data_IF_650064117668
#
_entry.id   IF_650064117668
#
_cell.length_a   1.000
_cell.length_b   1.000
_cell.length_c   1.000
_cell.angle_alpha   90.00
_cell.angle_beta   90.00
_cell.angle_gamma   90.00
#
_symmetry.space_group_name_H-M   'P 1'
#
loop_
_entity.id
_entity.type
_entity.pdbx_description
1 polymer ?
#
# COMPACT_ATOMS: atom_id res chain seq x y z
N UNK A 1 -2.36 -26.23 -12.74
CA UNK A 1 -1.41 -26.78 -11.13
C UNK A 1 -2.66 -27.47 -10.27
N UNK A 2 -2.69 -29.05 -9.75
CA UNK A 2 -3.16 -29.23 -8.74
C UNK A 2 -3.29 -27.93 -7.68
N UNK A 3 -4.46 -27.87 -7.16
CA UNK A 3 -4.33 -27.06 -6.04
C UNK A 3 -3.93 -27.62 -4.78
N UNK A 4 -2.94 -27.36 -4.18
CA UNK A 4 -2.35 -27.83 -2.90
C UNK A 4 -2.44 -26.28 -2.34
N UNK A 5 -2.84 -26.98 -0.65
CA UNK A 5 -2.78 -28.20 -0.24
C UNK A 5 -4.90 -28.90 -0.84
N UNK A 6 -4.58 -30.55 -0.80
CA UNK A 6 -5.76 -31.33 -0.84
C UNK A 6 -6.74 -30.68 -0.11
N UNK A 7 -8.06 -30.44 -0.49
CA UNK A 7 -9.38 -30.57 0.79
C UNK A 7 -9.66 -31.97 0.75
N UNK A 8 -9.57 -32.11 2.29
CA UNK A 8 -10.39 -33.09 2.75
C UNK A 8 -12.29 -33.27 2.82
N UNK A 9 -12.38 -34.44 2.62
CA UNK A 9 -13.99 -34.59 3.07
C UNK A 9 -14.64 -34.36 4.42
N UNK A 10 -15.75 -33.66 4.48
CA UNK A 10 -16.32 -33.39 6.18
C UNK A 10 -15.91 -34.43 6.79
N UNK A 11 -16.50 -35.73 6.69
CA UNK A 11 -16.15 -36.86 7.56
C UNK A 11 -15.47 -37.06 8.28
N UNK A 12 -13.73 -36.48 7.49
CA UNK A 12 -12.27 -36.46 7.75
C UNK A 12 -12.44 -34.97 8.74
N UNK A 13 -12.75 -34.24 8.43
CA UNK A 13 -12.51 -33.00 8.97
C UNK A 13 -13.12 -32.91 10.22
N UNK A 14 -13.98 -33.42 10.82
CA UNK A 14 -15.36 -33.88 11.96
C UNK A 14 -14.52 -34.83 12.57
N UNK A 15 -13.93 -35.70 12.06
CA UNK A 15 -13.45 -36.86 12.79
C UNK A 15 -12.04 -35.79 13.49
N UNK A 16 -11.09 -35.39 12.63
CA UNK A 16 -10.45 -35.09 12.90
C UNK A 16 -10.12 -33.52 14.49
N UNK A 17 -11.42 -33.23 14.08
CA UNK A 17 -11.89 -32.19 15.17
C UNK A 17 -12.56 -32.78 16.56
N UNK A 18 -13.13 -33.86 16.27
CA UNK A 18 -13.44 -34.94 18.01
C UNK A 18 -12.38 -35.25 17.93
N UNK A 19 -11.18 -35.50 17.47
CA UNK A 19 -10.03 -35.90 17.92
C UNK A 19 -9.00 -34.77 19.07
N UNK A 20 -9.29 -33.71 18.29
CA UNK A 20 -8.76 -32.30 19.03
C UNK A 20 -9.50 -31.69 19.96
N UNK A 21 -10.65 -32.18 20.21
CA UNK A 21 -11.61 -31.88 21.18
C UNK A 21 -11.16 -30.64 21.98
N UNK A 22 -11.17 -29.83 21.01
CA UNK A 22 -11.44 -27.87 21.30
C UNK A 22 -12.65 -27.72 22.13
N UNK A 23 -12.86 -26.78 23.05
CA UNK A 23 -14.31 -25.88 23.20
C UNK A 23 -14.91 -25.73 21.79
N UNK A 24 -16.16 -25.73 21.61
CA UNK A 24 -16.69 -24.88 20.33
C UNK A 24 -16.23 -23.49 20.22
N UNK A 25 -16.53 -22.87 21.07
CA UNK A 25 -16.04 -21.44 21.47
C UNK A 25 -14.28 -21.06 20.85
N UNK A 26 -13.64 -21.95 21.46
CA UNK A 26 -12.00 -21.90 21.35
C UNK A 26 -12.03 -22.05 19.88
N UNK A 27 -12.81 -22.88 19.03
CA UNK A 27 -12.56 -23.54 17.61
C UNK A 27 -12.72 -22.02 16.80
N UNK A 28 -14.30 -21.91 17.68
CA UNK A 28 -14.99 -20.07 16.50
C UNK A 28 -13.78 -19.15 16.05
N UNK A 29 -12.97 -18.76 17.94
CA UNK A 29 -12.24 -17.43 18.10
C UNK A 29 -10.50 -18.41 17.29
N UNK A 30 -10.31 -19.13 16.89
CA UNK A 30 -9.49 -20.10 16.38
C UNK A 30 -9.60 -19.43 15.21
N UNK A 31 -10.75 -19.81 14.31
CA UNK A 31 -10.61 -19.21 13.23
C UNK A 31 -11.17 -17.64 12.43
N UNK A 32 -11.81 -16.75 13.39
CA UNK A 32 -12.00 -15.50 13.15
C UNK A 32 -10.39 -14.52 13.47
N UNK A 33 -9.38 -15.92 14.17
CA UNK A 33 -8.35 -15.47 14.26
C UNK A 33 -7.43 -15.08 13.11
N UNK A 34 -7.84 -16.32 11.95
CA UNK A 34 -7.13 -16.96 10.98
C UNK A 34 -7.50 -16.35 9.61
N UNK A 35 -8.82 -15.98 9.76
CA UNK A 35 -9.74 -14.80 8.74
C UNK A 35 -9.19 -12.72 8.95
N UNK A 36 -8.71 -12.91 10.02
CA UNK A 36 -8.48 -12.11 10.18
C UNK A 36 -6.96 -11.51 10.03
N UNK A 37 -6.25 -12.68 10.44
CA UNK A 37 -4.81 -12.88 9.69
C UNK A 37 -4.87 -12.40 8.22
N UNK A 38 -5.10 -13.48 7.80
CA UNK A 38 -5.46 -13.43 5.88
C UNK A 38 -5.78 -12.06 5.76
N UNK A 39 -6.71 -11.36 6.19
CA UNK A 39 -7.29 -9.94 5.83
C UNK A 39 -6.21 -8.75 6.06
N UNK A 40 -6.13 -8.85 7.08
CA UNK A 40 -5.06 -7.91 7.82
C UNK A 40 -3.63 -7.98 7.18
N UNK A 41 -2.93 -9.27 7.17
CA UNK A 41 -1.59 -9.13 6.72
C UNK A 41 -1.49 -9.75 5.87
N UNK A 42 -2.25 -10.20 5.17
CA UNK A 42 -2.33 -11.52 3.83
C UNK A 42 -1.24 -12.54 3.44
N UNK A 43 0.01 -12.61 4.60
CA UNK A 43 1.02 -13.18 4.79
C UNK A 43 1.41 -13.26 6.49
N UNK A 44 1.11 -14.35 7.40
CA UNK A 44 1.67 -14.41 8.44
C UNK A 44 2.49 -15.94 8.73
N UNK A 45 3.22 -15.67 8.89
CA UNK A 45 3.84 -17.13 9.39
C UNK A 45 3.13 -17.99 10.96
N UNK A 46 3.02 -19.04 11.04
CA UNK A 46 1.86 -19.32 12.23
C UNK A 46 2.50 -19.43 12.92
N UNK A 47 3.79 -19.23 13.51
CA UNK A 47 4.89 -19.26 14.95
C UNK A 47 4.05 -17.72 15.14
N UNK A 48 3.97 -16.78 14.30
CA UNK A 48 3.44 -15.41 14.64
C UNK A 48 1.70 -15.59 15.06
N UNK A 49 0.60 -16.14 14.40
CA UNK A 49 -0.03 -16.26 14.43
C UNK A 49 -0.24 -16.92 15.93
N UNK A 50 0.25 -18.06 16.17
CA UNK A 50 0.46 -18.58 17.80
C UNK A 50 0.54 -17.54 18.84
N UNK A 51 1.86 -16.61 18.29
CA UNK A 51 2.39 -15.80 19.28
C UNK A 51 1.11 -14.53 19.53
N UNK A 52 0.67 -14.12 18.63
CA UNK A 52 -0.62 -13.17 18.64
C UNK A 52 -1.67 -13.67 19.89
N UNK A 53 -2.24 -14.96 19.17
CA UNK A 53 -2.70 -15.64 19.81
C UNK A 53 -2.96 -16.04 21.62
N UNK A 54 -2.03 -16.37 21.54
CA UNK A 54 -1.55 -16.71 23.16
C UNK A 54 -1.00 -15.53 23.88
N UNK A 55 -0.85 -14.50 23.36
CA UNK A 55 -0.25 -13.12 24.10
C UNK A 55 -1.93 -12.40 24.21
N UNK A 56 -2.98 -12.48 23.15
CA UNK A 56 -4.38 -12.24 23.80
C UNK A 56 -5.00 -12.95 24.43
N UNK A 57 -4.69 -13.98 24.48
CA UNK A 57 -5.91 -15.00 25.34
C UNK A 57 -4.89 -16.18 25.81
N UNK A 58 -4.47 -15.54 27.03
CA UNK A 58 -3.88 -16.59 28.07
C UNK A 58 -4.56 -17.85 28.59
N UNK A 59 -3.91 -18.91 28.28
CA UNK A 59 -4.11 -20.45 28.15
C UNK A 59 -5.40 -20.83 27.45
N UNK A 60 -5.84 -20.04 26.55
CA UNK A 60 -6.53 -20.01 25.36
C UNK A 60 -6.18 -21.98 24.99
N UNK A 61 -4.87 -22.05 24.48
CA UNK A 61 -4.30 -23.10 23.56
C UNK A 61 -3.22 -23.49 23.77
N UNK A 62 -2.36 -24.82 23.62
CA UNK A 62 -1.36 -25.58 23.74
C UNK A 62 -0.68 -25.17 22.29
N UNK A 63 0.74 -25.37 22.50
CA UNK A 63 1.35 -25.22 21.06
C UNK A 63 1.08 -26.67 20.06
N UNK A 64 1.06 -28.09 20.66
CA UNK A 64 0.50 -29.29 19.99
C UNK A 64 -1.09 -28.74 19.24
N UNK A 65 -1.93 -28.28 20.21
CA UNK A 65 -3.59 -27.97 19.90
C UNK A 65 -3.29 -26.99 18.79
N UNK A 66 -2.79 -26.34 18.74
CA UNK A 66 -2.46 -25.18 17.53
C UNK A 66 -1.78 -25.57 16.50
N UNK A 67 -1.33 -26.42 16.60
CA UNK A 67 -0.21 -27.31 15.54
C UNK A 67 -1.48 -27.80 14.99
N UNK A 68 -1.92 -28.97 15.67
CA UNK A 68 -3.56 -29.53 15.14
C UNK A 68 -4.50 -28.92 14.57
N UNK A 69 -5.05 -28.01 14.94
CA UNK A 69 -6.43 -27.06 14.77
C UNK A 69 -5.39 -26.65 13.41
N UNK A 70 -4.19 -25.60 13.13
CA UNK A 70 -3.92 -25.22 11.91
C UNK A 70 -3.77 -26.54 10.72
N UNK A 71 -3.50 -27.73 11.16
CA UNK A 71 -3.12 -29.10 9.75
C UNK A 71 -4.55 -28.97 9.70
N UNK A 72 -5.81 -29.15 10.51
CA UNK A 72 -7.19 -29.13 10.14
C UNK A 72 -7.45 -28.26 9.05
N UNK A 73 -7.27 -26.84 9.99
CA UNK A 73 -7.75 -25.71 8.78
C UNK A 73 -7.30 -25.42 7.45
N UNK A 74 -5.76 -25.96 7.43
CA UNK A 74 -5.32 -26.24 6.08
C UNK A 74 -5.81 -27.26 5.14
N UNK A 75 -7.48 -28.13 5.88
CA UNK A 75 -7.76 -29.13 4.86
C UNK A 75 -8.95 -28.75 4.07
N UNK A 76 -9.34 -27.51 5.28
CA UNK A 76 -11.13 -26.87 4.78
C UNK A 76 -11.13 -25.94 4.31
N UNK A 77 -12.10 -25.75 3.15
CA UNK A 77 -12.28 -24.47 2.51
C UNK A 77 -12.56 -23.18 3.09
N UNK A 78 -11.26 -22.14 2.56
CA UNK A 78 -11.16 -21.02 3.18
C UNK A 78 -10.75 -19.96 2.32
N UNK A 79 -10.85 -18.74 2.44
CA UNK A 79 -9.79 -17.92 1.58
C UNK A 79 -8.58 -17.25 2.05
N UNK A 80 -7.79 -18.47 2.78
CA UNK A 80 -6.85 -18.36 2.96
C UNK A 80 -5.88 -20.01 2.64
N UNK A 81 -5.02 -20.21 2.81
CA UNK A 81 -4.33 -20.84 2.41
C UNK A 81 -3.00 -21.46 3.73
N UNK A 82 -2.88 -22.46 4.40
CA UNK A 82 -1.54 -22.74 4.97
C UNK A 82 -0.72 -23.55 4.29
N UNK A 83 0.67 -23.18 3.85
CA UNK A 83 1.86 -23.27 2.89
C UNK A 83 2.90 -23.65 3.52
N UNK A 84 3.69 -24.30 3.21
CA UNK A 84 5.17 -24.41 3.11
C UNK A 84 5.95 -23.85 2.35
N UNK A 85 7.20 -23.54 2.75
CA UNK A 85 8.11 -23.11 1.90
C UNK A 85 8.72 -24.21 0.59
N UNK A 86 8.36 -25.21 1.27
CA UNK A 86 8.80 -26.52 0.59
C UNK A 86 7.93 -27.27 -0.28
N UNK A 87 6.74 -26.43 -0.40
CA UNK A 87 5.66 -26.69 -1.63
C UNK A 87 5.92 -25.23 -2.38
N UNK A 88 5.83 -24.12 -2.07
CA UNK A 88 6.68 -23.29 -3.22
C UNK A 88 7.58 -22.85 -3.77
N UNK A 89 8.54 -23.33 -2.89
CA UNK A 89 10.23 -23.03 -3.77
C UNK A 89 10.66 -24.44 -4.03
N UNK A 90 11.12 -25.06 -5.11
CA UNK A 90 11.98 -26.11 -5.75
C UNK A 90 12.98 -27.01 -4.67
N UNK A 91 14.00 -25.55 -4.03
CA UNK A 91 14.81 -26.01 -3.36
C UNK A 91 14.76 -26.10 -1.87
N UNK A 92 13.65 -25.50 -1.30
CA UNK A 92 13.25 -25.08 0.04
C UNK A 92 13.26 -26.26 1.35
N UNK A 93 14.41 -26.38 2.46
CA UNK A 93 13.90 -26.96 3.13
C UNK A 93 12.99 -27.62 3.65
N UNK A 94 12.68 -29.04 3.66
CA UNK A 94 11.35 -29.39 4.34
C UNK A 94 10.93 -28.42 5.65
N UNK A 95 9.77 -28.28 6.08
CA UNK A 95 9.34 -27.12 6.56
C UNK A 95 8.49 -27.99 7.86
N UNK A 96 8.53 -27.98 8.83
CA UNK A 96 7.71 -28.76 10.15
C UNK A 96 6.39 -27.98 10.09
N UNK A 97 5.24 -29.04 10.89
CA UNK A 97 3.83 -28.19 10.65
C UNK A 97 4.10 -26.37 11.29
N UNK A 98 4.61 -26.19 12.06
CA UNK A 98 4.64 -24.85 12.65
C UNK A 98 5.71 -23.95 11.97
N UNK A 99 6.14 -24.20 10.77
CA UNK A 99 6.83 -23.67 10.25
C UNK A 99 6.37 -22.95 9.36
N UNK A 100 5.23 -23.37 8.66
CA UNK A 100 4.50 -23.08 7.54
C UNK A 100 3.73 -21.47 7.63
N UNK A 101 3.12 -21.05 6.49
CA UNK A 101 2.60 -19.76 6.77
C UNK A 101 1.14 -19.71 5.97
N UNK A 102 0.20 -18.51 6.62
CA UNK A 102 -0.76 -18.29 6.61
C UNK A 102 -0.90 -17.48 5.14
N UNK A 103 -1.38 -18.00 4.49
CA UNK A 103 -1.49 -17.26 3.34
C UNK A 103 -2.70 -17.18 2.49
N UNK A 104 -2.65 -15.52 2.27
CA UNK A 104 -4.66 -15.18 1.41
C UNK A 104 -4.75 -15.91 0.58
N UNK A 105 -5.90 -16.20 -0.36
CA UNK A 105 -5.64 -16.88 -1.57
C UNK A 105 -5.56 -15.87 -2.64
N UNK A 106 -5.54 -14.54 -2.58
CA UNK A 106 -5.11 -13.17 -3.69
C UNK A 106 -3.75 -13.50 -4.02
N UNK A 107 -2.91 -13.91 -2.74
CA UNK A 107 -1.69 -14.07 -3.30
C UNK A 107 -1.31 -15.53 -4.04
N UNK A 108 -2.14 -16.44 -4.19
CA UNK A 108 -1.26 -17.85 -4.80
C UNK A 108 -2.63 -18.21 -5.59
N UNK A 109 -3.64 -17.70 -6.38
CA UNK A 109 -4.60 -18.40 -6.51
C UNK A 109 -4.77 -18.74 -8.05
N UNK A 110 -3.69 -17.30 -8.88
CA UNK A 110 -3.57 -17.12 -10.27
C UNK A 110 -1.99 -18.08 -10.22
N UNK A 111 -0.69 -17.07 -9.64
CA UNK A 111 0.23 -18.06 -9.24
C UNK A 111 0.81 -17.79 -8.29
N UNK A 112 2.37 -17.52 -8.25
CA UNK A 112 2.96 -17.49 -7.01
C UNK A 112 3.72 -16.60 -6.83
N UNK A 113 3.89 -15.20 -7.95
CA UNK A 113 4.76 -14.16 -8.13
C UNK A 113 4.17 -13.54 -7.00
N UNK A 114 2.69 -12.80 -6.92
CA UNK A 114 2.32 -12.15 -5.61
C UNK A 114 2.97 -12.32 -4.34
N UNK A 115 2.93 -13.84 -4.13
CA UNK A 115 3.23 -14.20 -2.84
C UNK A 115 4.56 -13.81 -3.00
N UNK A 116 5.64 -14.53 -3.69
CA UNK A 116 7.19 -13.86 -3.96
C UNK A 116 7.69 -12.37 -3.38
N UNK A 117 6.81 -11.46 -3.74
CA UNK A 117 6.68 -10.08 -4.06
C UNK A 117 6.14 -9.51 -2.49
N UNK A 118 5.19 -10.26 -1.68
CA UNK A 118 4.86 -10.06 -0.54
C UNK A 118 6.06 -10.70 0.07
N UNK A 119 6.72 -11.13 0.09
CA UNK A 119 7.69 -12.15 1.58
C UNK A 119 8.92 -11.30 0.91
N UNK A 120 9.00 -10.26 -0.47
CA UNK A 120 10.30 -9.53 -0.38
C UNK A 120 9.81 -7.71 0.67
N UNK A 121 8.25 -7.45 0.55
CA UNK A 121 8.08 -6.43 0.76
C UNK A 121 7.99 -6.61 2.37
N UNK A 122 7.74 -7.69 2.92
CA UNK A 122 7.08 -7.76 4.36
C UNK A 122 8.83 -8.07 4.95
N UNK A 123 10.00 -8.13 4.04
CA UNK A 123 11.38 -8.75 5.09
C UNK A 123 12.24 -7.66 5.55
N UNK A 124 12.29 -8.36 6.51
CA UNK A 124 13.24 -7.32 8.03
C UNK A 124 12.29 -6.06 8.36
N UNK A 125 10.53 -5.89 8.17
CA UNK A 125 10.09 -4.97 8.57
C UNK A 125 9.19 -5.77 10.04
N UNK A 126 9.02 -4.88 11.12
CA UNK A 126 8.24 -5.63 12.57
C UNK A 126 6.68 -6.12 12.31
N UNK A 127 6.18 -6.67 12.94
CA UNK A 127 5.06 -6.77 13.11
C UNK A 127 4.11 -6.26 13.91
N UNK A 128 3.12 -5.39 13.30
CA UNK A 128 2.23 -4.85 14.00
C UNK A 128 1.17 -5.45 14.51
N UNK A 129 1.20 -5.78 15.77
CA UNK A 129 0.22 -6.41 16.87
C UNK A 129 -0.86 -5.20 17.34
N UNK A 130 -2.17 -5.63 16.39
CA UNK A 130 -2.98 -4.66 17.19
C UNK A 130 -3.78 -5.17 18.37
N UNK A 131 -4.67 -4.46 18.92
CA UNK A 131 -5.19 -4.46 20.27
C UNK A 131 -6.83 -5.87 20.05
N UNK A 132 -6.28 -6.85 20.64
CA UNK A 132 -7.64 -7.65 20.24
C UNK A 132 -8.70 -7.52 19.68
N UNK A 133 -9.69 -6.50 20.26
CA UNK A 133 -10.70 -5.80 19.78
C UNK A 133 -10.53 -4.69 18.36
N UNK A 134 -9.50 -4.54 18.59
CA UNK A 134 -9.39 -3.43 16.75
C UNK A 134 -8.94 -4.67 15.80
N UNK A 135 -8.19 -5.96 16.05
CA UNK A 135 -7.90 -6.78 15.42
C UNK A 135 -8.79 -7.69 14.80
N UNK A 136 -9.80 -7.80 15.45
CA UNK A 136 -10.41 -9.05 15.27
C UNK A 136 -11.91 -8.40 14.24
N UNK A 137 -11.87 -6.62 13.89
CA UNK A 137 -13.09 -6.45 13.58
C UNK A 137 -12.19 -6.47 11.94
N UNK A 138 -11.45 -6.55 11.63
CA UNK A 138 -10.56 -7.14 10.02
C UNK A 138 -11.06 -8.91 10.00
N UNK A 139 -11.81 -9.53 10.99
CA UNK A 139 -12.62 -10.51 9.95
C UNK A 139 -13.57 -10.30 8.92
N UNK A 140 -14.15 -9.23 8.89
CA UNK A 140 -14.87 -8.91 7.84
C UNK A 140 -14.00 -8.30 6.83
N UNK A 141 -14.00 -8.47 5.59
CA UNK A 141 -13.34 -8.39 4.17
C UNK A 141 -13.84 -7.02 4.02
N UNK A 142 -14.69 -6.84 4.26
CA UNK A 142 -15.31 -4.91 3.85
C UNK A 142 -15.44 -3.89 5.05
N UNK A 143 -14.11 -4.47 6.51
CA UNK A 143 -13.99 -3.67 7.29
C UNK A 143 -13.56 -2.32 7.01
N UNK A 144 -14.35 -1.32 7.44
CA UNK A 144 -13.56 0.07 7.18
C UNK A 144 -13.23 0.81 8.00
N UNK A 145 -11.94 0.85 8.72
CA UNK A 145 -11.13 1.69 9.64
C UNK A 145 -12.13 2.84 9.90
N UNK A 146 -12.32 3.14 10.96
CA UNK A 146 -13.28 4.55 11.37
C UNK A 146 -12.24 5.35 12.21
N UNK A 147 -11.42 5.85 10.77
CA UNK A 147 -10.05 6.72 11.42
C UNK A 147 -10.62 7.93 10.94
N UNK A 148 -9.83 9.16 11.47
CA UNK A 148 -10.03 10.95 11.02
C UNK A 148 -9.76 11.15 9.44
N UNK A 149 -9.16 9.87 8.91
CA UNK A 149 -8.86 10.00 7.63
C UNK A 149 -10.14 9.78 6.74
N UNK A 150 -10.32 8.26 7.07
CA UNK A 150 -11.51 7.66 6.60
C UNK A 150 -12.94 8.64 6.95
N UNK A 151 -13.06 9.18 7.65
CA UNK A 151 -14.30 10.20 7.70
C UNK A 151 -13.88 11.27 6.87
N UNK A 152 -12.11 12.18 6.86
CA UNK A 152 -12.19 13.23 6.05
C UNK A 152 -12.75 12.94 5.13
N UNK A 153 -11.91 11.97 3.93
CA UNK A 153 -12.28 11.45 2.99
C UNK A 153 -13.90 11.06 2.70
N UNK A 154 -14.58 10.77 3.39
CA UNK A 154 -16.17 10.39 3.10
C UNK A 154 -16.96 11.83 3.70
N UNK A 155 -16.75 12.66 4.53
CA UNK A 155 -17.05 13.79 4.23
C UNK A 155 -16.91 14.71 3.49
N UNK A 156 -15.50 14.31 2.42
CA UNK A 156 -15.37 15.67 1.17
C UNK A 156 -16.35 14.74 0.05
N UNK A 157 -16.79 13.60 -0.16
CA UNK A 157 -17.14 12.68 -1.44
C UNK A 157 -18.75 12.92 -0.72
N UNK A 158 -19.16 13.05 0.20
CA UNK A 158 -20.56 13.66 0.69
C UNK A 158 -20.75 15.07 0.26
N UNK A 159 -20.08 15.92 1.00
CA UNK A 159 -20.47 17.38 0.85
C UNK A 159 -19.97 17.79 -0.31
N UNK A 160 -18.77 17.98 -0.74
CA UNK A 160 -17.93 18.68 -2.04
C UNK A 160 -18.47 17.83 -2.95
N UNK A 161 -18.16 16.63 -2.91
CA UNK A 161 -19.45 15.89 -4.52
C UNK A 161 -20.25 15.43 -4.38
N UNK A 162 -21.36 15.61 -3.31
CA UNK A 162 -22.99 15.38 -3.28
C UNK A 162 -23.08 13.98 -3.26
N UNK A 163 -22.67 13.20 -3.06
CA UNK A 163 -22.47 11.70 -2.90
C UNK A 163 -23.31 11.18 -1.95
N UNK A 164 -24.55 10.20 -2.12
CA UNK A 164 -24.97 9.72 -1.19
C UNK A 164 -24.54 8.96 0.12
N UNK A 165 -24.69 8.65 1.18
CA UNK A 165 -23.32 7.91 2.37
C UNK A 165 -23.18 6.65 1.69
N UNK A 166 -24.16 6.03 1.50
CA UNK A 166 -24.15 4.54 0.23
C UNK A 166 -22.86 4.16 -0.90
N UNK A 167 -22.79 5.79 -1.78
CA UNK A 167 -22.33 5.83 -2.77
C UNK A 167 -21.00 6.21 -2.27
N UNK A 168 -20.80 7.23 -1.01
CA UNK A 168 -19.55 7.17 -0.82
C UNK A 168 -18.84 6.20 0.21
N UNK A 169 -19.54 5.73 0.66
CA UNK A 169 -18.83 3.78 1.43
C UNK A 169 -18.42 3.07 0.49
N UNK A 170 -19.43 3.13 -0.75
CA UNK A 170 -18.82 1.83 -1.72
C UNK A 170 -16.90 2.50 -2.42
N UNK A 171 -17.09 3.80 -2.50
CA UNK A 171 -15.83 4.21 -3.14
C UNK A 171 -14.95 4.47 -1.46
N UNK A 172 -15.28 4.41 -0.61
CA UNK A 172 -14.04 4.33 0.24
C UNK A 172 -13.56 2.86 0.38
N UNK A 173 -14.73 1.95 0.15
CA UNK A 173 -13.95 0.40 0.46
C UNK A 173 -13.13 0.51 -1.02
N UNK A 174 -13.88 0.94 -2.66
CA UNK A 174 -12.75 0.86 -3.37
C UNK A 174 -11.22 1.63 -3.40
N UNK A 175 -11.18 2.68 -2.51
CA UNK A 175 -10.13 2.81 -1.86
C UNK A 175 -8.98 2.26 -1.38
N UNK A 176 -9.50 2.24 -0.07
CA UNK A 176 -9.06 0.81 0.58
C UNK A 176 -8.41 -0.18 -0.09
N UNK A 177 -9.25 -0.83 -0.77
CA UNK A 177 -8.52 -2.17 -1.74
C UNK A 177 -7.67 -1.78 -2.68
N UNK A 178 -7.40 -0.79 -3.11
CA UNK A 178 -6.58 -0.33 -4.26
C UNK A 178 -5.42 -0.02 -3.25
N UNK A 179 -5.35 0.67 -1.71
CA UNK A 179 -4.34 1.10 -1.43
C UNK A 179 -3.69 0.09 -0.84
N UNK A 180 -4.15 -1.34 -0.35
CA UNK A 180 -3.98 -2.17 -0.16
C UNK A 180 -3.32 -3.00 -1.04
N UNK A 181 -3.85 -3.74 -2.33
CA UNK A 181 -3.51 -4.15 -3.07
C UNK A 181 -3.11 -3.86 -4.17
N UNK A 182 -2.34 -2.41 -4.61
CA UNK A 182 -1.89 -1.92 -5.95
C UNK A 182 -0.62 -1.27 -5.70
N UNK A 183 0.07 -1.68 -6.67
CA UNK A 183 1.64 -0.88 -6.27
C UNK A 183 1.58 0.38 -6.51
N UNK A 184 0.79 1.10 -7.53
CA UNK A 184 0.30 2.13 -7.65
C UNK A 184 -0.94 2.78 -7.32
N UNK A 185 -1.31 3.25 -6.28
CA UNK A 185 -2.77 3.21 -5.80
C UNK A 185 -3.40 4.93 -6.34
N UNK A 186 -2.14 5.49 -6.65
CA UNK A 186 -3.01 6.74 -7.53
C UNK A 186 -3.14 7.05 -8.97
N UNK A 187 -2.50 6.11 -9.85
CA UNK A 187 -3.29 6.08 -11.42
C UNK A 187 -4.03 4.65 -11.10
N UNK A 188 -4.44 3.69 -9.85
CA UNK A 188 -4.99 2.81 -10.04
C UNK A 188 -6.86 3.77 -9.70
N UNK A 189 -6.39 4.63 -8.48
CA UNK A 189 -7.59 5.50 -8.08
C UNK A 189 -8.01 6.33 -9.36
N UNK A 190 -6.95 6.75 -10.28
CA UNK A 190 -7.65 7.65 -11.18
C UNK A 190 -8.11 7.12 -12.45
N UNK A 191 -7.73 6.04 -12.69
CA UNK A 191 -8.48 5.49 -13.77
C UNK A 191 -9.96 4.52 -13.20
N UNK A 192 -10.30 4.40 -11.62
CA UNK A 192 -10.96 3.86 -10.88
C UNK A 192 -12.11 4.56 -11.51
N UNK A 193 -11.96 6.34 -10.82
CA UNK A 193 -12.69 7.10 -10.54
C UNK A 193 -13.15 7.50 -12.27
N UNK A 194 -12.26 7.82 -13.22
CA UNK A 194 -12.83 7.74 -14.70
C UNK A 194 -13.64 6.53 -15.16
N UNK A 195 -13.56 5.21 -14.65
CA UNK A 195 -15.00 4.13 -14.80
C UNK A 195 -15.93 4.45 -14.24
N UNK A 196 -15.93 4.87 -13.12
CA UNK A 196 -17.45 5.64 -12.17
C UNK A 196 -17.51 6.47 -12.76
N UNK A 197 -17.50 7.10 -13.43
CA UNK A 197 -17.58 8.48 -14.45
C UNK A 197 -17.77 9.87 -13.02
N UNK A 198 -16.61 9.57 -11.93
CA UNK A 198 -16.73 10.70 -10.69
C UNK A 198 -16.32 12.21 -11.74
N UNK A 199 -16.35 12.37 -12.28
CA UNK A 199 -15.78 14.11 -12.43
C UNK A 199 -15.83 14.96 -11.12
N UNK A 200 -14.56 15.91 -11.22
CA UNK A 200 -14.25 17.17 -10.43
C UNK A 200 -13.86 18.15 -10.86
N UNK A 201 -14.21 19.56 -10.50
CA UNK A 201 -13.30 20.53 -10.54
C UNK A 201 -11.95 20.51 -10.21
N UNK A 202 -11.08 21.31 -10.99
CA UNK A 202 -9.73 21.57 -10.56
C UNK A 202 -9.69 21.74 -8.85
N UNK A 203 -10.12 22.82 -7.98
CA UNK A 203 -10.59 22.84 -6.68
C UNK A 203 -10.47 21.84 -5.65
N UNK A 204 -11.48 20.91 -6.63
CA UNK A 204 -12.16 19.42 -5.69
C UNK A 204 -10.59 18.41 -6.11
N UNK A 205 -10.33 18.48 -7.30
CA UNK A 205 -9.25 17.38 -7.29
C UNK A 205 -7.81 17.70 -6.53
N UNK A 206 -7.82 18.97 -5.94
CA UNK A 206 -6.21 19.13 -5.67
C UNK A 206 -6.86 19.01 -3.80
N UNK A 207 -8.52 19.43 -3.07
CA UNK A 207 -8.45 18.53 -2.12
C UNK A 207 -8.36 16.91 -1.95
N UNK A 208 -9.18 16.33 -3.01
CA UNK A 208 -9.48 14.62 -2.84
C UNK A 208 -7.32 14.43 -3.41
N UNK A 209 -6.91 14.73 -4.16
CA UNK A 209 -5.20 14.51 -3.70
C UNK A 209 -4.66 14.76 -2.31
N UNK A 210 -4.93 15.84 -1.97
CA UNK A 210 -4.60 15.80 -0.52
C UNK A 210 -5.50 14.65 0.63
N UNK A 211 -6.48 14.46 0.44
CA UNK A 211 -6.95 13.71 1.27
C UNK A 211 -6.78 12.45 1.02
N UNK A 212 -6.85 11.87 -0.54
CA UNK A 212 -6.14 10.52 -0.69
C UNK A 212 -4.83 9.82 -0.10
N UNK A 213 -4.16 10.96 -0.34
CA UNK A 213 -2.30 11.14 0.62
C UNK A 213 -2.74 10.74 1.89
N UNK A 214 -3.22 11.30 2.56
CA UNK A 214 -3.85 10.96 3.92
C UNK A 214 -4.29 9.78 4.05
N UNK A 215 -5.07 9.76 3.57
CA UNK A 215 -5.90 8.22 3.52
C UNK A 215 -4.97 6.63 3.05
N UNK A 216 -4.29 7.24 2.22
CA UNK A 216 -3.02 6.18 1.78
C UNK A 216 -1.81 5.69 2.42
N UNK A 217 -1.59 7.16 3.26
CA UNK A 217 -0.26 7.15 4.36
C UNK A 217 -0.78 6.54 5.60
N UNK A 218 -1.90 6.24 6.02
CA UNK A 218 -2.35 5.75 7.22
C UNK A 218 -3.51 4.93 7.25
N UNK A 219 -3.82 4.11 6.09
CA UNK A 219 -4.30 2.72 5.99
C UNK A 219 -3.33 1.72 5.80
N UNK A 220 -3.50 1.01 7.29
CA UNK A 220 -2.68 -0.63 7.42
C UNK A 220 -2.36 -1.08 5.92
N UNK A 221 -0.80 -1.74 5.65
CA UNK A 221 -0.72 -2.60 4.66
C UNK A 221 -0.39 -4.03 4.93
N UNK A 222 -0.61 -4.68 4.03
CA UNK A 222 -0.28 -5.91 4.22
C UNK A 222 1.60 -5.72 4.06
N UNK A 223 2.01 -5.30 3.38
CA UNK A 223 3.43 -5.11 3.02
C UNK A 223 4.23 -4.58 4.16
N UNK A 224 3.26 -3.86 4.73
CA UNK A 224 3.87 -3.15 5.98
C UNK A 224 4.06 -3.72 7.13
N UNK A 225 3.34 -5.23 7.28
CA UNK A 225 2.90 -6.22 7.89
C UNK A 225 2.11 -5.45 9.30
N UNK A 226 1.12 -4.77 8.94
CA UNK A 226 0.12 -4.48 9.67
C UNK A 226 0.22 -2.64 10.15
N UNK A 227 1.40 -2.28 9.66
CA UNK A 227 1.72 -0.73 9.97
C UNK A 227 1.49 0.11 9.03
N UNK A 228 1.01 1.13 8.89
CA UNK A 228 0.64 1.95 8.42
C UNK A 228 2.15 2.61 7.60
N UNK A 229 1.82 2.97 6.25
CA UNK A 229 3.20 3.75 5.77
C UNK A 229 3.44 5.06 6.70
N UNK A 230 2.93 5.61 7.46
CA UNK A 230 3.54 7.13 8.85
C UNK A 230 3.96 6.33 9.73
N UNK A 231 3.14 5.13 10.01
CA UNK A 231 3.82 4.39 11.57
C UNK A 231 5.14 3.49 11.46
N UNK A 232 5.00 3.31 9.97
CA UNK A 232 6.36 2.75 9.81
C UNK A 232 7.63 3.30 9.43
N UNK A 233 7.62 4.71 8.93
CA UNK A 233 8.40 5.71 8.89
C UNK A 233 8.67 6.25 9.84
N UNK A 234 8.33 6.53 11.30
CA UNK A 234 8.34 6.67 12.36
C UNK A 234 8.99 6.02 13.13
N UNK A 235 8.86 4.34 12.89
CA UNK A 235 9.50 3.34 14.09
C UNK A 235 11.08 3.10 13.61
N UNK A 236 11.53 3.73 12.47
CA UNK A 236 12.88 3.75 12.04
C UNK A 236 13.55 4.71 13.03
N UNK A 237 14.40 3.90 13.97
CA UNK A 237 15.00 4.73 15.06
C UNK A 237 15.84 5.69 15.00
N UNK A 238 15.57 6.94 14.98
CA UNK A 238 16.75 8.25 15.06
C UNK A 238 17.44 8.33 13.80
N UNK A 239 17.29 7.36 12.06
CA UNK A 239 17.63 8.13 11.03
C UNK A 239 16.84 9.08 10.87
N UNK A 240 17.30 10.32 10.13
CA UNK A 240 16.88 11.42 10.22
C UNK A 240 16.44 11.18 9.03
N UNK A 241 15.10 11.16 8.76
CA UNK A 241 14.03 11.41 7.83
C UNK A 241 14.26 12.82 7.22
N UNK A 242 15.10 12.70 6.23
CA UNK A 242 15.28 13.98 5.86
C UNK A 242 14.03 14.73 5.26
N UNK A 243 13.37 15.03 5.65
CA UNK A 243 11.63 15.52 5.61
C UNK A 243 11.22 16.32 4.55
N UNK A 244 12.10 17.08 4.16
CA UNK A 244 12.57 17.96 2.94
C UNK A 244 14.15 17.96 2.32
N UNK A 245 14.04 17.87 1.23
CA UNK A 245 15.56 18.20 0.14
C UNK A 245 15.29 19.26 -0.35
N UNK A 246 16.29 20.16 -0.14
CA UNK A 246 16.19 21.87 -1.36
C UNK A 246 17.07 21.50 -2.04
N UNK A 247 17.05 21.93 -3.56
CA UNK A 247 18.10 22.39 -4.16
C UNK A 247 19.27 23.35 -3.64
N UNK A 248 20.28 23.28 -3.68
CA UNK A 248 21.34 23.99 -3.04
C UNK A 248 21.46 25.77 -4.41
N UNK A 249 22.21 26.49 -3.64
CA UNK A 249 22.61 28.07 -4.76
C UNK A 249 22.96 27.41 -5.56
N UNK A 250 24.06 26.72 -5.97
CA UNK A 250 25.00 26.21 -7.23
C UNK A 250 24.26 24.80 -8.46
N UNK A 251 22.84 24.21 -7.44
CA UNK A 251 22.11 23.10 -8.84
C UNK A 251 21.30 24.25 -9.33
N UNK A 252 20.51 25.14 -8.31
CA UNK A 252 19.63 26.01 -8.73
C UNK A 252 20.28 26.99 -9.74
N UNK A 253 21.19 27.61 -9.66
CA UNK A 253 22.11 28.44 -11.00
C UNK A 253 22.42 27.70 -11.83
N UNK A 254 22.43 26.03 -11.91
CA UNK A 254 22.76 25.35 -12.95
C UNK A 254 21.17 25.19 -13.76
N UNK A 255 20.53 25.24 -13.12
CA UNK A 255 18.97 25.02 -13.94
C UNK A 255 18.72 26.40 -14.70
N UNK A 256 19.05 27.24 -13.85
CA UNK A 256 19.15 29.01 -14.35
C UNK A 256 20.02 29.28 -15.54
N UNK A 257 20.88 28.73 -15.35
CA UNK A 257 21.72 29.15 -16.56
C UNK A 257 21.37 28.12 -17.72
N UNK A 258 20.78 27.09 -17.83
CA UNK A 258 20.84 25.79 -18.30
C UNK A 258 21.86 24.83 -18.87
N UNK A 259 22.95 25.17 -17.98
CA UNK A 259 24.03 23.88 -17.65
C UNK A 259 23.35 22.65 -17.69
N UNK A 260 22.12 22.36 -16.68
CA UNK A 260 21.49 20.98 -16.46
C UNK A 260 19.94 21.34 -16.95
N UNK A 261 19.52 20.63 -17.57
CA UNK A 261 18.53 20.19 -17.75
C UNK A 261 17.00 19.76 -17.27
N UNK A 262 16.09 20.79 -16.61
CA UNK A 262 15.37 20.68 -16.04
C UNK A 262 14.19 19.45 -16.14
N UNK A 263 14.43 18.49 -17.77
CA UNK A 263 13.39 17.48 -18.15
C UNK A 263 13.72 16.42 -18.13
N UNK A 264 15.50 16.13 -18.10
CA UNK A 264 16.53 15.51 -18.07
C UNK A 264 16.17 14.75 -16.14
N UNK A 265 16.11 15.95 -15.42
CA UNK A 265 16.60 15.93 -14.08
C UNK A 265 14.90 15.28 -13.62
N UNK A 266 13.92 15.91 -14.06
CA UNK A 266 12.31 15.41 -13.98
C UNK A 266 12.22 13.79 -13.86
N UNK A 267 13.01 13.52 -15.11
CA UNK A 267 12.71 11.97 -15.28
C UNK A 267 13.67 11.25 -14.65
N UNK A 268 14.55 11.74 -14.09
CA UNK A 268 15.23 10.88 -13.25
C UNK A 268 14.89 10.77 -11.90
N UNK A 269 13.76 11.80 -11.42
CA UNK A 269 13.62 11.51 -9.98
C UNK A 269 12.68 11.09 -10.11
N UNK A 270 11.70 11.02 -11.07
CA UNK A 270 10.53 9.78 -11.53
C UNK A 270 11.04 8.46 -10.86
N UNK A 271 12.21 8.07 -12.48
CA UNK A 271 12.31 7.09 -11.79
C UNK A 271 13.39 6.66 -11.23
N UNK A 272 14.08 7.47 -9.98
CA UNK A 272 14.99 7.09 -8.31
C UNK A 272 13.55 6.03 -7.46
N UNK A 273 15.01 5.80 -6.83
CA UNK A 273 13.94 4.71 -5.50
C UNK A 273 13.78 5.68 -4.45
N UNK A 274 13.88 7.18 -4.71
CA UNK A 274 13.87 7.92 -3.52
C UNK A 274 12.29 7.75 -2.95
N UNK A 275 11.73 8.33 -1.69
CA UNK A 275 10.40 8.04 -1.03
C UNK A 275 9.83 9.52 -1.62
N UNK A 276 8.80 8.80 -2.10
CA UNK A 276 7.77 9.65 -3.01
C UNK A 276 7.65 11.30 -2.37
N UNK A 277 7.60 11.73 -0.81
CA UNK A 277 7.65 12.62 -0.71
C UNK A 277 8.57 13.75 -0.66
N UNK A 278 9.91 12.99 -0.78
CA UNK A 278 11.02 13.54 -1.36
C UNK A 278 11.24 13.76 -3.14
N UNK A 279 10.91 12.94 -3.83
CA UNK A 279 10.29 13.35 -4.70
C UNK A 279 9.11 14.13 -5.15
N UNK A 280 8.30 14.59 -4.82
CA UNK A 280 7.56 15.73 -4.71
C UNK A 280 7.71 16.63 -4.53
N UNK A 281 8.99 16.58 -3.34
CA UNK A 281 9.10 18.16 -3.01
C UNK A 281 9.98 18.61 -4.13
N UNK A 282 10.94 17.69 -4.69
CA UNK A 282 12.05 18.20 -5.35
C UNK A 282 11.45 18.33 -6.72
N UNK A 283 10.44 17.74 -7.26
CA UNK A 283 9.70 18.00 -8.38
C UNK A 283 8.72 19.85 -7.86
N UNK A 284 8.64 20.00 -7.30
CA UNK A 284 7.50 21.17 -6.87
C UNK A 284 8.98 22.24 -6.63
N UNK A 285 10.07 21.42 -6.79
CA UNK A 285 10.97 23.04 -6.53
C UNK A 285 11.31 23.38 -8.36
N UNK A 286 11.33 22.47 -8.84
CA UNK A 286 12.00 22.20 -10.29
C UNK A 286 10.92 23.07 -10.90
N UNK A 287 9.57 22.84 -10.88
CA UNK A 287 8.35 23.69 -11.15
C UNK A 287 8.54 25.16 -10.75
N UNK A 288 8.82 25.59 -9.47
CA UNK A 288 9.20 26.55 -8.93
C UNK A 288 10.13 27.90 -10.09
N UNK A 289 11.49 26.77 -10.16
CA UNK A 289 12.81 27.43 -10.54
C UNK A 289 12.08 27.65 -12.40
N UNK A 290 11.05 26.36 -13.09
CA UNK A 290 10.53 27.07 -14.08
C UNK A 290 10.26 27.84 -14.37
N UNK A 291 9.09 28.34 -13.13
CA UNK A 291 7.64 29.58 -13.19
C UNK A 291 8.47 30.61 -13.01
N UNK A 292 9.94 31.13 -12.20
CA UNK A 292 10.43 32.26 -12.17
C UNK A 292 11.38 32.49 -13.25
N UNK A 293 11.67 31.60 -14.53
CA UNK A 293 11.90 31.55 -15.75
C UNK A 293 11.59 32.48 -17.18
N UNK A 294 10.08 32.62 -17.05
CA UNK A 294 9.69 33.95 -18.33
C UNK A 294 10.83 35.35 -18.03
N UNK A 295 11.58 35.39 -18.19
CA UNK A 295 12.69 36.26 -18.64
C UNK A 295 12.53 35.87 -20.18
N UNK A 296 12.22 36.59 -20.89
CA UNK A 296 11.59 36.50 -22.16
C UNK A 296 13.31 36.46 -22.74
N UNK A 297 13.78 35.89 -23.48
CA UNK A 297 15.36 35.46 -24.32
C UNK A 297 15.39 36.92 -24.62
N UNK A 298 16.70 38.13 -23.78
CA UNK A 298 16.80 38.95 -24.58
C UNK A 298 17.20 38.80 -25.67
N UNK A 299 16.58 39.10 -27.10
CA UNK A 299 16.63 39.23 -28.16
C UNK A 299 18.32 40.27 -28.25
N UNK A 300 19.82 39.65 -29.00
CA UNK A 300 20.64 40.57 -29.10
C UNK A 300 20.61 41.71 -29.85
N UNK A 301 21.16 43.19 -29.59
CA UNK A 301 20.57 44.25 -30.34
C UNK A 301 21.31 44.08 -31.91
N UNK A 302 21.98 42.86 -32.26
CA UNK A 302 22.32 42.63 -33.44
C UNK A 302 21.39 41.23 -34.38
N UNK A 303 20.64 40.75 -33.78
CA UNK A 303 20.35 39.36 -33.91
C UNK A 303 18.80 39.75 -34.65
N UNK A 304 18.30 38.52 -35.96
CA UNK A 304 17.58 38.90 -36.21
C UNK A 304 16.09 39.51 -35.51
N UNK A 305 15.45 39.93 -35.98
CA UNK A 305 14.46 41.11 -34.94
C UNK A 305 13.29 39.94 -35.53
N UNK A 306 12.50 39.59 -34.34
CA UNK A 306 11.36 38.58 -33.93
C UNK A 306 10.20 38.45 -34.74
N UNK A 307 9.67 39.82 -35.11
CA UNK A 307 8.85 40.47 -36.35
C UNK A 307 8.39 39.73 -37.42
N UNK A 308 9.97 39.20 -38.15
CA UNK A 308 9.58 38.16 -39.39
C UNK A 308 10.43 39.79 -40.61
N UNK A 309 10.42 40.88 -39.94
CA UNK A 309 11.22 41.70 -41.09
C UNK A 309 12.24 41.71 -41.74
N UNK A 310 13.00 40.45 -41.50
CA UNK A 310 14.44 40.15 -41.64
C UNK A 310 15.48 41.33 -41.38
N UNK A 311 15.76 42.21 -40.70
CA UNK A 311 16.34 43.59 -40.19
C UNK A 311 16.69 43.07 -38.87
N UNK A 312 18.17 43.64 -38.46
CA UNK A 312 18.65 43.14 -37.00
C UNK A 312 17.81 44.22 -35.56
N UNK A 313 17.77 43.51 -35.20
CA UNK A 313 16.83 44.19 -33.76
C UNK A 313 17.12 45.15 -33.23
N UNK A 314 17.89 46.48 -33.70
CA UNK A 314 18.32 47.56 -33.33
C UNK A 314 17.95 48.27 -34.17
N UNK A 315 17.55 47.66 -35.42
CA UNK A 315 17.40 48.67 -36.76
C UNK A 315 15.14 48.22 -37.13
N UNK A 316 14.97 47.77 -35.78
CA UNK A 316 13.49 47.46 -36.23
C UNK A 316 12.66 47.59 -35.28
N UNK A 317 12.00 46.34 -34.42
CA UNK A 317 11.57 46.61 -32.57
C UNK A 317 12.20 46.94 -32.19
N UNK A 318 13.76 47.35 -32.15
CA UNK A 318 14.64 47.81 -30.78
C UNK A 318 14.90 49.06 -31.25
N UNK A 319 14.24 49.81 -31.89
CA UNK A 319 14.35 51.49 -32.21
C UNK A 319 14.19 52.45 -30.86
#
# INVERSE_FOLDING_TARGET
>A
MSRFPRIYAESTITRMNKKLALPQETMSLLYDYFETFANLYQLLPLKDAYKIISRQNKGLITLDEFIAFSEIARHEKHYYYILAKDELYLDAPKEEPIDRELVHSCLVDIDYEDYYNMVKHQAGKPLKILPKQELLKYKDDMYIADTPYVRAMMNFLCTRLQLSAHRAEDIISDFILIITCDDRPFDAVSKMLDRVKLKMTESQLEDFIKLFTDLNNNTRLPQNRGFTPHELSTNRGGQEVIDSISFGPNITAAFKSGEADIEEYRKEILMSELPEKVKMDMLRQLSQIEGKNTTQKKVGRNDPCHCGSGKKYKKCCGK
#
